data_IF_232997676873
#
_entry.id   IF_232997676873
#
_cell.length_a   1.000
_cell.length_b   1.000
_cell.length_c   1.000
_cell.angle_alpha   90.00
_cell.angle_beta   90.00
_cell.angle_gamma   90.00
#
_symmetry.space_group_name_H-M   'P 1'
#
loop_
_entity.id
_entity.type
_entity.pdbx_description
1 polymer ?
#
# COMPACT_ATOMS: atom_id res chain seq x y z
N UNK A 1 3.52 14.81 23.13
CA UNK A 1 4.18 13.91 21.74
C UNK A 1 2.91 13.82 21.07
N UNK A 2 2.50 14.11 19.90
CA UNK A 2 1.62 13.82 19.30
C UNK A 2 0.92 12.78 18.51
N UNK A 3 0.19 11.39 18.88
CA UNK A 3 0.41 10.33 17.85
C UNK A 3 1.06 10.13 16.77
N UNK A 4 1.42 9.02 16.12
CA UNK A 4 1.81 9.31 14.99
C UNK A 4 0.97 9.14 13.77
N UNK A 5 -0.47 8.10 14.14
CA UNK A 5 -1.52 8.65 13.31
C UNK A 5 -2.29 10.20 13.64
N UNK A 6 -2.54 10.96 14.32
CA UNK A 6 -2.93 11.79 14.42
C UNK A 6 -1.68 13.37 13.80
N UNK A 7 -0.40 12.83 13.88
CA UNK A 7 0.83 13.88 12.98
C UNK A 7 0.49 13.35 11.36
N UNK A 8 0.54 12.14 11.35
CA UNK A 8 -0.10 11.70 9.96
C UNK A 8 -1.07 12.32 8.82
N UNK A 9 -2.42 12.71 10.13
CA UNK A 9 -3.48 13.23 9.60
C UNK A 9 -3.50 14.65 9.46
N UNK A 10 -2.53 15.31 10.09
CA UNK A 10 -2.50 16.79 10.32
C UNK A 10 -1.18 17.44 8.98
N UNK A 11 -0.64 16.45 8.82
CA UNK A 11 -0.14 16.99 7.79
C UNK A 11 -0.31 16.77 6.58
N UNK A 12 -1.29 15.52 6.04
CA UNK A 12 -1.92 15.66 5.05
C UNK A 12 -3.18 16.13 4.89
N UNK A 13 -3.98 16.54 5.83
CA UNK A 13 -4.71 18.11 5.65
C UNK A 13 -3.87 19.41 5.42
N UNK A 14 -2.82 19.56 6.11
CA UNK A 14 -1.97 21.07 5.59
C UNK A 14 -1.51 20.61 4.08
N UNK A 15 -1.66 19.61 3.81
CA UNK A 15 -0.73 19.33 2.10
C UNK A 15 -1.69 19.26 1.38
N UNK A 16 -3.12 18.47 1.46
CA UNK A 16 -3.86 18.32 0.47
C UNK A 16 -4.38 19.64 0.65
N UNK A 17 -4.21 21.17 1.13
CA UNK A 17 -5.04 22.74 1.28
C UNK A 17 -4.03 22.56 -0.46
N UNK A 18 -3.24 22.35 -0.63
CA UNK A 18 -2.15 23.03 -1.78
C UNK A 18 -1.91 21.94 -2.69
N UNK A 19 -1.60 20.47 -2.56
CA UNK A 19 -1.56 19.47 -3.31
C UNK A 19 -3.06 18.39 -3.19
N UNK A 20 -3.34 17.72 -4.77
CA UNK A 20 -4.86 17.00 -4.46
C UNK A 20 -3.32 15.26 -4.06
N UNK A 21 -3.95 15.28 -2.63
CA UNK A 21 -3.38 13.91 -2.25
C UNK A 21 -4.50 13.05 -1.87
N UNK A 22 -5.68 13.71 -1.27
CA UNK A 22 -7.17 13.10 -1.61
C UNK A 22 -8.16 13.51 -1.62
N UNK A 23 -9.23 13.38 -2.56
CA UNK A 23 -10.78 13.75 -2.65
C UNK A 23 -11.83 13.50 -1.47
N UNK A 24 -11.47 12.75 -0.02
CA UNK A 24 -11.87 12.89 1.27
C UNK A 24 -11.50 14.38 1.54
N UNK A 25 -12.73 14.22 2.32
CA UNK A 25 -13.13 15.78 3.41
C UNK A 25 -12.31 15.68 4.48
N UNK A 26 -11.14 17.11 4.39
CA UNK A 26 -10.09 16.92 5.61
C UNK A 26 -10.66 17.55 6.94
N UNK A 27 -11.77 18.52 6.36
CA UNK A 27 -11.77 19.92 7.17
C UNK A 27 -13.23 20.25 7.19
N UNK A 28 -14.35 19.93 7.94
CA UNK A 28 -14.29 18.49 8.84
C UNK A 28 -13.68 17.17 7.97
N UNK A 29 -13.47 16.39 8.66
CA UNK A 29 -13.29 14.89 8.32
C UNK A 29 -14.74 14.67 8.61
N UNK A 30 -14.96 13.32 7.93
CA UNK A 30 -15.58 12.51 8.16
C UNK A 30 -15.65 10.82 9.02
N UNK A 31 -16.84 10.44 8.97
CA UNK A 31 -16.26 8.60 9.49
C UNK A 31 -15.56 8.34 8.28
N UNK A 32 -16.45 8.22 7.04
CA UNK A 32 -15.56 7.67 6.14
C UNK A 32 -13.81 8.39 5.75
N UNK A 33 -13.81 9.12 6.38
CA UNK A 33 -12.14 10.19 5.89
C UNK A 33 -11.40 9.08 7.29
N UNK A 34 -11.61 8.97 8.17
CA UNK A 34 -10.79 8.32 9.14
C UNK A 34 -11.13 6.67 8.73
N UNK A 35 -11.80 6.21 8.33
CA UNK A 35 -12.08 4.33 7.52
C UNK A 35 -11.39 4.54 6.50
N UNK A 36 -11.73 5.40 5.52
CA UNK A 36 -10.81 4.89 4.35
C UNK A 36 -8.90 5.12 4.85
N UNK A 37 -8.86 6.28 5.39
CA UNK A 37 -7.57 6.65 5.70
C UNK A 37 -6.44 6.01 6.60
N UNK A 38 -7.33 5.61 8.17
CA UNK A 38 -6.54 5.17 9.21
C UNK A 38 -7.35 3.54 9.38
N UNK A 39 -8.25 3.48 9.61
CA UNK A 39 -9.12 1.87 9.94
C UNK A 39 -8.90 0.63 9.25
N UNK A 40 -9.14 1.02 7.69
CA UNK A 40 -8.59 0.25 6.92
C UNK A 40 -7.24 -0.38 7.10
N UNK A 41 -6.09 0.61 6.70
CA UNK A 41 -4.92 -0.22 6.91
C UNK A 41 -4.83 -0.93 7.86
N UNK A 42 -5.14 -0.19 9.20
CA UNK A 42 -5.12 -0.70 10.95
C UNK A 42 -5.61 -2.34 10.98
N UNK A 43 -6.64 -2.19 10.16
CA UNK A 43 -7.34 -3.79 10.30
C UNK A 43 -6.60 -4.32 9.10
N UNK A 44 -6.05 -4.04 8.39
CA UNK A 44 -5.11 -4.73 7.34
C UNK A 44 -4.08 -5.25 7.81
N UNK A 45 -3.21 -4.38 8.88
CA UNK A 45 -1.86 -4.77 9.50
C UNK A 45 -2.02 -6.05 9.94
N UNK A 46 -3.25 -6.70 10.51
CA UNK A 46 -3.17 -7.73 11.16
C UNK A 46 -3.15 -9.70 9.90
N UNK A 47 -3.29 -8.65 8.54
CA UNK A 47 -2.92 -9.56 7.91
C UNK A 47 -1.69 -9.78 7.27
N UNK A 48 -0.74 -9.16 7.88
CA UNK A 48 0.95 -8.88 7.75
C UNK A 48 1.23 -10.15 9.12
N UNK A 49 2.06 -10.97 8.08
CA UNK A 49 2.93 -12.08 8.66
C UNK A 49 3.94 -11.55 9.89
N UNK A 50 4.08 -12.09 11.12
CA UNK A 50 5.41 -11.02 12.12
C UNK A 50 6.43 -11.40 12.30
N UNK A 51 6.64 -13.00 11.14
CA UNK A 51 7.90 -13.80 11.65
C UNK A 51 9.20 -13.26 10.37
N UNK A 52 8.89 -11.91 9.70
CA UNK A 52 10.33 -11.95 8.73
C UNK A 52 10.43 -10.43 8.51
N UNK A 53 11.82 -9.99 8.26
CA UNK A 53 11.86 -9.10 7.83
C UNK A 53 11.50 -8.57 6.69
N UNK A 54 10.48 -7.77 6.45
CA UNK A 54 9.98 -8.21 5.18
C UNK A 54 9.74 -6.62 4.51
N UNK A 55 10.54 -6.91 3.51
CA UNK A 55 10.54 -5.50 2.06
C UNK A 55 8.99 -5.36 1.55
N UNK A 56 8.70 -4.45 1.61
CA UNK A 56 7.55 -4.20 1.51
C UNK A 56 7.85 -2.80 0.47
N UNK A 57 7.00 -3.01 -0.76
CA UNK A 57 6.48 -2.04 -1.99
C UNK A 57 5.53 -1.67 -1.85
N UNK A 58 4.75 -0.24 -1.47
CA UNK A 58 3.31 0.06 -1.72
C UNK A 58 3.11 1.16 -3.21
N UNK A 59 2.27 0.49 -4.24
CA UNK A 59 2.47 1.09 -5.67
C UNK A 59 1.29 2.53 -5.36
N UNK A 60 1.77 3.30 -6.33
CA UNK A 60 0.63 4.27 -6.09
C UNK A 60 0.59 5.13 -5.14
N UNK A 61 1.57 5.57 -4.16
CA UNK A 61 1.29 5.39 -2.74
C UNK A 61 0.41 7.20 -2.45
N UNK A 62 0.54 8.06 -3.19
CA UNK A 62 -0.58 9.31 -3.32
C UNK A 62 -0.78 9.87 -2.07
N UNK A 63 -1.56 9.99 -1.26
CA UNK A 63 -1.66 10.33 -0.03
C UNK A 63 -0.96 9.60 1.51
N UNK A 64 -0.29 8.63 0.85
CA UNK A 64 0.26 7.82 1.68
C UNK A 64 -0.63 6.85 2.34
N UNK A 65 -1.82 6.46 2.09
CA UNK A 65 -3.00 5.48 2.83
C UNK A 65 -3.06 4.74 1.70
N UNK A 66 -2.53 3.05 1.89
CA UNK A 66 -2.34 2.53 3.31
C UNK A 66 -1.27 2.32 4.08
N UNK A 67 0.00 3.07 3.06
CA UNK A 67 1.24 2.52 3.48
C UNK A 67 1.63 3.43 4.60
N UNK A 68 1.13 4.50 5.06
CA UNK A 68 1.98 5.01 6.53
C UNK A 68 1.32 4.80 7.62
N UNK A 69 -0.16 4.82 7.75
CA UNK A 69 -0.79 3.67 8.82
C UNK A 69 -0.04 2.55 8.97
N UNK A 70 0.26 1.59 7.96
CA UNK A 70 -0.01 0.74 8.05
C UNK A 70 1.69 0.32 8.75
N UNK A 71 2.88 1.11 8.56
CA UNK A 71 3.92 1.30 8.93
C UNK A 71 4.21 1.66 10.43
N UNK A 72 3.13 2.84 10.76
CA UNK A 72 2.99 3.03 12.35
C UNK A 72 2.70 1.69 12.58
N UNK A 73 1.89 0.83 12.28
CA UNK A 73 1.01 -0.01 13.27
C UNK A 73 2.40 -1.45 13.19
N UNK A 74 3.23 -1.33 11.93
CA UNK A 74 4.35 -2.61 11.57
C UNK A 74 5.74 -1.98 11.49
N UNK A 75 6.36 -0.92 12.27
CA UNK A 75 7.50 -0.34 12.46
C UNK A 75 8.50 -1.42 11.86
N UNK A 76 8.77 -2.81 12.20
CA UNK A 76 9.65 -3.33 11.50
C UNK A 76 9.49 -3.44 9.95
N UNK A 77 8.86 -3.15 9.11
CA UNK A 77 8.85 -3.37 7.66
C UNK A 77 9.81 -2.43 7.40
N UNK A 78 10.56 -3.02 6.00
CA UNK A 78 11.28 -1.95 5.09
C UNK A 78 10.25 -1.56 4.17
N UNK A 79 9.92 -0.42 4.19
CA UNK A 79 8.80 0.33 3.50
C UNK A 79 9.89 1.00 2.15
N UNK A 80 8.93 0.75 0.83
CA UNK A 80 9.50 1.33 -0.62
C UNK A 80 8.42 2.18 -0.70
N UNK A 81 7.84 2.98 -0.81
CA UNK A 81 6.02 3.98 -1.61
C UNK A 81 7.09 4.35 -3.02
N UNK A 82 6.25 3.94 -3.86
CA UNK A 82 6.43 4.24 -5.03
C UNK A 82 5.48 5.16 -5.50
N UNK A 83 5.78 6.16 -6.07
CA UNK A 83 5.09 7.60 -6.41
C UNK A 83 5.45 8.22 -7.90
N UNK A 84 4.54 8.28 -8.62
CA UNK A 84 4.89 8.67 -10.42
C UNK A 84 5.15 10.56 -10.04
N UNK A 85 4.50 10.84 -9.21
CA UNK A 85 3.97 12.87 -8.95
C UNK A 85 5.23 13.52 -7.95
N UNK A 86 6.00 14.00 -8.46
CA UNK A 86 7.00 14.50 -7.80
C UNK A 86 6.50 15.14 -6.32
N UNK A 87 5.34 16.43 -6.54
CA UNK A 87 4.75 16.75 -5.40
C UNK A 87 4.30 15.68 -4.30
N UNK A 88 3.77 14.40 -4.56
CA UNK A 88 3.09 13.53 -3.28
C UNK A 88 4.61 12.98 -2.96
N UNK A 89 5.42 12.60 -4.25
CA UNK A 89 6.58 12.14 -3.36
C UNK A 89 7.34 12.84 -2.36
N UNK A 90 7.32 14.27 -2.24
CA UNK A 90 8.23 15.24 -1.65
C UNK A 90 6.87 15.35 -0.37
N UNK A 91 5.92 15.53 -0.82
CA UNK A 91 4.66 14.76 0.75
C UNK A 91 5.25 14.22 1.44
N UNK A 92 5.64 12.24 0.76
CA UNK A 92 5.57 11.02 1.38
C UNK A 92 7.07 11.16 2.50
N UNK A 93 8.08 12.11 1.44
CA UNK A 93 9.08 12.03 2.43
C UNK A 93 9.43 13.00 3.27
N UNK A 94 8.48 14.00 3.49
CA UNK A 94 7.88 14.96 4.66
C UNK A 94 7.02 14.14 5.90
N UNK A 95 6.28 13.73 5.52
CA UNK A 95 6.17 12.60 6.52
C UNK A 95 6.73 11.51 7.11
N UNK A 96 7.98 10.79 6.32
CA UNK A 96 8.71 10.10 6.82
C UNK A 96 9.45 11.01 8.26
N UNK A 97 10.28 12.01 7.57
CA UNK A 97 11.02 12.61 8.01
C UNK A 97 10.72 13.18 9.62
N UNK A 98 9.29 13.72 9.24
CA UNK A 98 8.59 14.40 10.44
C UNK A 98 8.28 13.47 12.02
N UNK A 99 7.42 12.10 10.91
CA UNK A 99 7.36 10.97 11.90
C UNK A 99 8.10 10.09 12.52
N UNK A 100 9.37 9.91 11.75
CA UNK A 100 10.57 9.30 12.12
C UNK A 100 10.22 7.86 11.80
N UNK A 101 10.12 7.61 10.69
CA UNK A 101 9.64 6.11 10.32
C UNK A 101 10.54 5.72 9.64
N UNK A 102 11.55 5.12 10.62
CA UNK A 102 12.99 4.49 9.91
C UNK A 102 12.21 3.42 8.78
N UNK A 103 13.78 2.84 7.97
CA UNK A 103 13.79 1.91 7.19
C UNK A 103 12.37 2.34 6.11
N UNK A 104 11.92 3.38 5.91
CA UNK A 104 10.74 3.88 5.12
C UNK A 104 11.50 4.44 3.97
N UNK A 105 11.36 4.26 2.48
CA UNK A 105 12.09 5.38 1.51
C UNK A 105 11.11 6.06 0.28
N UNK A 106 10.89 6.63 -0.04
CA UNK A 106 10.20 7.26 -1.47
C UNK A 106 11.00 6.70 -2.58
N UNK A 107 10.51 6.32 -3.43
CA UNK A 107 10.65 6.16 -5.37
C UNK A 107 9.96 7.01 -6.00
N UNK A 108 10.12 8.17 -6.19
CA UNK A 108 9.53 8.97 -7.38
C UNK A 108 9.82 8.17 -8.77
N UNK A 109 9.06 7.36 -8.86
CA UNK A 109 8.96 6.82 -10.52
C UNK A 109 7.76 6.49 -11.22
N UNK A 110 7.46 5.40 -12.13
CA UNK A 110 6.35 4.72 -12.38
C UNK A 110 6.83 3.78 -11.71
N UNK A 111 5.30 2.64 -10.86
CA UNK A 111 5.96 1.69 -10.41
C UNK A 111 6.70 0.09 -11.48
N UNK A 112 6.04 0.31 -13.03
CA UNK A 112 6.15 -0.73 -13.85
C UNK A 112 8.17 -0.21 -13.95
N UNK A 113 8.27 1.15 -14.17
CA UNK A 113 9.69 1.18 -14.32
C UNK A 113 10.58 0.51 -12.81
N UNK A 114 10.07 1.14 -11.77
CA UNK A 114 10.91 0.46 -10.49
C UNK A 114 11.17 -1.35 -10.72
N UNK A 115 10.01 -1.82 -11.32
CA UNK A 115 9.74 -3.11 -11.31
C UNK A 115 10.56 -4.00 -12.06
N UNK A 116 10.58 -3.03 -13.23
CA UNK A 116 11.76 -3.56 -14.24
C UNK A 116 13.25 -3.52 -14.12
N UNK A 117 13.72 -2.96 -12.74
CA UNK A 117 15.11 -2.90 -12.01
C UNK A 117 15.37 -3.79 -11.42
N UNK A 118 16.93 -4.24 -11.43
CA UNK A 118 16.98 -5.66 -11.28
C UNK A 118 17.18 -5.79 -9.54
N UNK A 119 17.74 -4.87 -9.15
CA UNK A 119 17.64 -4.77 -7.53
C UNK A 119 16.22 -4.53 -6.82
N UNK A 120 15.35 -4.46 -7.66
CA UNK A 120 13.69 -4.70 -7.13
C UNK A 120 13.19 -5.84 -7.30
N UNK A 121 13.75 -6.68 -8.57
CA UNK A 121 12.97 -7.78 -8.80
C UNK A 121 12.81 -9.25 -7.64
N UNK A 122 12.23 -9.82 -7.90
CA UNK A 122 11.67 -10.77 -6.73
C UNK A 122 12.89 -10.65 -5.59
N UNK A 123 12.42 -9.23 -4.78
CA UNK A 123 12.94 -8.85 -3.29
C UNK A 123 11.96 -8.94 -2.41
N UNK A 124 10.29 -8.44 -2.77
CA UNK A 124 9.34 -8.13 -2.02
C UNK A 124 9.04 -9.49 -1.10
N UNK A 125 8.75 -9.28 0.03
CA UNK A 125 7.61 -10.06 0.70
C UNK A 125 6.20 -9.68 0.76
N UNK A 126 5.94 -8.00 0.49
CA UNK A 126 4.48 -7.44 0.47
C UNK A 126 4.67 -6.54 -0.48
N UNK A 127 3.61 -6.32 -1.31
CA UNK A 127 3.12 -5.57 -2.36
C UNK A 127 1.74 -4.95 -1.77
N UNK A 128 1.62 -3.76 -1.70
CA UNK A 128 0.50 -3.29 -1.24
C UNK A 128 -0.08 -1.84 -2.46
N UNK A 129 -1.57 -2.20 -2.53
CA UNK A 129 -2.48 -1.25 -4.07
C UNK A 129 -3.86 -0.81 -3.47
N UNK A 130 -3.40 0.85 -3.37
CA UNK A 130 -5.18 1.23 -3.59
C UNK A 130 -5.01 2.18 -4.38
N UNK A 131 -6.65 2.03 -4.73
CA UNK A 131 -6.94 2.94 -5.65
C UNK A 131 -6.12 3.25 -7.09
N UNK A 132 -5.19 2.23 -7.37
CA UNK A 132 -4.63 2.04 -8.82
C UNK A 132 -5.72 0.77 -9.94
N UNK A 133 -6.05 0.81 -10.66
CA UNK A 133 -6.76 0.22 -11.89
C UNK A 133 -5.68 -1.45 -11.34
N UNK A 134 -6.99 -2.28 -10.92
CA UNK A 134 -6.76 -3.72 -10.82
C UNK A 134 -6.61 -4.14 -12.40
N UNK A 135 -5.59 -4.26 -13.57
CA UNK A 135 -5.67 -4.84 -14.58
C UNK A 135 -4.20 -5.17 -14.63
N UNK A 136 -4.13 -6.60 -15.89
CA UNK A 136 -3.17 -7.26 -15.86
C UNK A 136 -1.48 -6.86 -15.36
N UNK A 137 -1.44 -5.39 -15.88
CA UNK A 137 0.02 -4.72 -15.95
C UNK A 137 0.52 -4.89 -14.70
N UNK A 138 -0.70 -4.24 -13.66
CA UNK A 138 -0.78 -3.92 -12.27
C UNK A 138 -0.33 -5.21 -12.14
N UNK A 139 -0.72 -6.72 -12.11
CA UNK A 139 -0.83 -8.24 -11.55
C UNK A 139 1.05 -8.24 -11.85
N UNK A 140 1.07 -8.08 -12.70
CA UNK A 140 2.08 -8.45 -13.86
C UNK A 140 3.34 -7.45 -13.18
N UNK A 141 3.48 -6.78 -12.81
CA UNK A 141 4.34 -5.29 -12.09
C UNK A 141 4.72 -5.87 -10.60
N UNK A 142 3.43 -6.26 -10.24
CA UNK A 142 3.35 -6.81 -8.60
C UNK A 142 4.09 -7.90 -8.22
N UNK A 143 3.84 -9.07 -9.71
CA UNK A 143 4.50 -10.15 -9.81
C UNK A 143 6.02 -9.78 -9.88
N UNK A 144 6.36 -8.77 -10.45
CA UNK A 144 7.60 -9.09 -10.60
C UNK A 144 8.42 -8.73 -9.47
N UNK A 145 7.85 -7.77 -8.82
CA UNK A 145 8.81 -7.02 -7.19
C UNK A 145 8.52 -8.19 -6.22
N UNK A 146 7.41 -9.10 -6.25
CA UNK A 146 7.60 -10.08 -5.36
C UNK A 146 8.27 -11.44 -5.40
N UNK A 147 8.79 -11.96 -4.31
CA UNK A 147 9.29 -13.31 -4.61
C UNK A 147 8.32 -14.50 -4.26
N UNK A 148 8.51 -15.47 -4.71
CA UNK A 148 7.94 -16.84 -4.29
C UNK A 148 7.67 -16.71 -3.02
N UNK A 149 5.76 -16.80 -3.00
CA UNK A 149 5.00 -16.78 -1.84
C UNK A 149 4.51 -15.56 -1.18
N UNK A 150 5.77 -14.35 -1.81
CA UNK A 150 5.17 -13.23 -1.34
C UNK A 150 3.92 -12.60 -1.36
N UNK A 151 3.25 -11.78 -0.80
CA UNK A 151 1.87 -11.62 -0.61
C UNK A 151 1.46 -10.49 -1.38
N UNK A 152 0.45 -10.27 -1.89
CA UNK A 152 -0.19 -8.76 -2.49
C UNK A 152 -1.42 -8.30 -1.66
N UNK A 153 -1.84 -7.40 -1.27
CA UNK A 153 -2.78 -6.68 -0.63
C UNK A 153 -3.36 -5.82 -1.53
N UNK A 154 -4.73 -6.28 -1.99
CA UNK A 154 -5.46 -5.30 -2.71
C UNK A 154 -6.13 -4.62 -2.21
N UNK A 155 -6.49 -3.35 -1.90
CA UNK A 155 -7.50 -2.56 -0.60
C UNK A 155 -8.42 -2.47 -2.42
N UNK A 156 -9.93 -2.82 -1.98
CA UNK A 156 -11.16 -2.68 -3.13
C UNK A 156 -12.13 -1.91 -2.29
N UNK A 157 -12.88 -1.30 -3.02
CA UNK A 157 -14.62 -0.50 -2.30
C UNK A 157 -15.69 -1.43 -2.57
N UNK A 158 -15.53 -2.73 -3.66
CA UNK A 158 -16.65 -3.43 -3.45
C UNK A 158 -15.88 -5.14 -2.95
N UNK A 159 -16.98 -6.00 -3.01
CA UNK A 159 -15.81 -7.57 -3.29
C UNK A 159 -16.11 -7.64 -4.62
N UNK A 160 -14.81 -7.88 -5.11
CA UNK A 160 -15.35 -8.57 -6.48
C UNK A 160 -14.17 -10.55 -6.12
N UNK A 161 -15.49 -10.85 -6.28
CA UNK A 161 -14.48 -12.50 -6.38
C UNK A 161 -14.26 -12.74 -8.08
N UNK A 162 -12.81 -11.95 -8.06
CA UNK A 162 -12.06 -12.32 -9.23
C UNK A 162 -11.41 -13.13 -9.61
N UNK A 163 -11.01 -14.26 -10.16
CA UNK A 163 -10.03 -15.32 -10.42
C UNK A 163 -8.97 -14.90 -10.49
N UNK A 164 -8.32 -15.10 -9.57
CA UNK A 164 -7.01 -14.98 -8.94
C UNK A 164 -5.97 -14.78 -10.47
N UNK A 165 -5.26 -13.55 -10.83
CA UNK A 165 -4.71 -13.32 -11.97
C UNK A 165 -3.45 -14.23 -12.36
N UNK A 166 -3.26 -14.28 -13.50
CA UNK A 166 -1.78 -15.19 -13.92
C UNK A 166 -0.65 -14.81 -12.87
N UNK A 167 0.02 -16.01 -12.26
CA UNK A 167 0.91 -15.82 -11.52
C UNK A 167 0.06 -15.68 -10.03
N UNK A 168 -0.45 -15.46 -9.91
CA UNK A 168 -1.15 -15.37 -8.07
C UNK A 168 -2.31 -16.15 -7.79
N UNK A 169 -2.05 -17.22 -6.07
CA UNK A 169 -3.48 -17.51 -5.94
C UNK A 169 -4.23 -16.95 -5.06
N UNK A 170 -5.32 -16.56 -5.04
CA UNK A 170 -6.81 -16.00 -4.14
C UNK A 170 -6.19 -16.67 -2.78
N UNK A 171 -5.72 -16.13 -1.53
CA UNK A 171 -5.73 -16.28 -0.56
C UNK A 171 -7.16 -16.05 0.44
N UNK A 172 -7.73 -15.06 0.62
CA UNK A 172 -8.60 -14.25 0.99
C UNK A 172 -9.50 -13.52 0.87
N UNK A 173 -10.74 -12.99 0.96
CA UNK A 173 -11.16 -11.45 1.15
C UNK A 173 -11.69 -10.93 2.34
N UNK A 174 -11.27 -10.32 3.22
CA UNK A 174 -11.43 -9.61 4.39
C UNK A 174 -12.27 -8.47 4.20
N UNK A 175 -13.67 -8.45 4.58
CA UNK A 175 -14.14 -7.04 5.34
C UNK A 175 -12.84 -6.56 5.71
N UNK A 176 -13.25 -4.90 5.65
CA UNK A 176 -12.38 -4.10 6.38
C UNK A 176 -13.12 -3.01 7.21
N UNK A 177 -14.28 -2.13 6.65
CA UNK A 177 -15.43 -1.57 7.01
C UNK A 177 -16.59 -2.05 6.78
N UNK A 178 -17.77 -1.43 7.64
CA UNK A 178 -19.39 -1.92 6.93
C UNK A 178 -19.65 -0.94 5.80
N UNK A 179 -19.73 0.15 6.10
CA UNK A 179 -19.62 1.63 5.57
C UNK A 179 -19.42 2.40 5.15
N UNK A 180 -19.46 2.88 3.97
CA UNK A 180 -19.49 2.22 2.63
C UNK A 180 -18.53 0.89 2.98
N UNK A 181 -18.93 0.11 2.48
CA UNK A 181 -18.31 -1.87 2.63
C UNK A 181 -16.69 -1.12 1.45
N UNK A 182 -15.99 -1.73 2.23
CA UNK A 182 -14.34 -2.23 1.31
C UNK A 182 -13.69 -3.46 2.18
N UNK A 183 -13.01 -3.71 1.39
CA UNK A 183 -12.34 -5.18 1.36
C UNK A 183 -11.02 -5.52 1.14
N UNK A 184 -10.03 -6.23 1.76
CA UNK A 184 -8.94 -6.45 1.49
C UNK A 184 -8.54 -7.46 0.72
N UNK A 185 -8.25 -7.86 -0.61
CA UNK A 185 -8.21 -9.43 -1.34
C UNK A 185 -6.79 -9.34 -1.02
N UNK A 186 -6.04 -10.19 -0.42
CA UNK A 186 -4.90 -11.30 -0.39
C UNK A 186 -4.68 -12.23 -1.48
N UNK A 187 -3.69 -11.82 -2.25
CA UNK A 187 -2.79 -13.19 -3.05
C UNK A 187 -1.99 -13.95 -2.79
N UNK A 188 -0.97 -14.58 -3.16
CA UNK A 188 0.20 -14.93 -3.01
C UNK A 188 0.48 -15.09 -4.29
N UNK A 189 2.32 -14.86 -4.73
CA UNK A 189 2.97 -15.29 -5.64
C UNK A 189 2.84 -16.80 -5.68
N UNK A 190 3.24 -17.14 -6.98
CA UNK A 190 3.41 -18.66 -7.61
C UNK A 190 3.95 -18.50 -8.87
N UNK A 191 5.18 -19.29 -8.77
CA UNK A 191 5.32 -19.23 -9.79
C UNK A 191 4.88 -20.97 -10.71
N UNK A 192 4.83 -20.96 -12.08
CA UNK A 192 3.96 -21.89 -12.40
C UNK A 192 5.82 -22.39 -12.82
N UNK A 193 5.81 -23.91 -12.54
CA UNK A 193 6.72 -24.63 -13.02
C UNK A 193 6.29 -25.14 -14.15
N UNK A 194 6.54 -24.76 -15.53
CA UNK A 194 6.29 -25.61 -16.43
C UNK A 194 7.31 -27.26 -16.05
N UNK A 195 6.22 -28.07 -16.06
CA UNK A 195 6.80 -29.30 -15.91
C UNK A 195 6.73 -29.40 -17.42
N UNK A 196 8.28 -29.71 -17.91
CA UNK A 196 8.98 -30.21 -18.93
C UNK A 196 9.35 -31.88 -18.92
#
# INVERSE_FOLDING_TARGET
MLDPLEGYFQLLAQWNARINLTALPLDPPTDETFDRLLVEPLAASRQIPTHTPNVWFDLGSGGGSPAIPLKIARPALRLTMIESKERKGAFLREVIRTLGLADSVVQTARFEEIASRPEFAGTGDLVTVRAVRADDDLFATAGRLLKQDGRLLLFRPAHSPSAAPAGFTHINTVPLVDSPPSFLCLYRRVFHVEQG
#
